data_IF_957137115133
#
_entry.id   IF_957137115133
#
_cell.length_a   1.000
_cell.length_b   1.000
_cell.length_c   1.000
_cell.angle_alpha   90.00
_cell.angle_beta   90.00
_cell.angle_gamma   90.00
#
_symmetry.space_group_name_H-M   'P 1'
#
loop_
_entity.id
_entity.type
_entity.pdbx_description
1 polymer ?
#
# COMPACT_ATOMS: atom_id res chain seq x y z
N UNK A 1 -53.92 -19.26 35.34
CA UNK A 1 -53.44 -18.10 35.42
C UNK A 1 -51.97 -17.95 35.01
N UNK A 2 -52.02 -16.56 34.50
CA UNK A 2 -50.59 -16.66 34.16
C UNK A 2 -49.85 -16.58 32.84
N UNK A 3 -49.73 -15.66 31.97
CA UNK A 3 -48.81 -15.69 30.68
C UNK A 3 -49.36 -14.65 29.74
N UNK A 4 -49.18 -13.28 29.96
CA UNK A 4 -49.80 -12.51 28.54
C UNK A 4 -48.38 -12.07 28.32
N UNK A 5 -47.91 -11.41 27.10
CA UNK A 5 -48.02 -10.02 26.94
C UNK A 5 -46.36 -10.86 25.62
N UNK A 6 -47.30 -9.93 24.39
CA UNK A 6 -46.68 -8.51 24.04
C UNK A 6 -45.27 -8.15 23.78
N UNK A 7 -44.74 -7.39 22.88
CA UNK A 7 -45.67 -7.14 21.28
C UNK A 7 -44.09 -6.41 20.65
N UNK A 8 -44.18 -6.24 19.07
CA UNK A 8 -43.32 -5.64 18.40
C UNK A 8 -42.98 -4.28 18.92
N UNK A 9 -41.46 -4.31 18.85
CA UNK A 9 -41.15 -2.68 18.40
C UNK A 9 -39.59 -2.26 18.05
N UNK A 10 -39.73 -1.87 16.81
CA UNK A 10 -38.57 -0.87 16.43
C UNK A 10 -37.48 0.28 17.10
N UNK A 11 -36.06 0.22 17.03
CA UNK A 11 -36.38 1.56 16.80
C UNK A 11 -35.36 2.47 15.85
N UNK A 12 -35.58 3.51 15.63
CA UNK A 12 -34.92 4.84 15.25
C UNK A 12 -34.21 5.03 16.63
N UNK A 13 -32.99 5.67 16.16
CA UNK A 13 -32.36 6.38 17.21
C UNK A 13 -30.66 6.55 16.50
N UNK A 14 -30.25 7.91 16.14
CA UNK A 14 -29.08 8.44 15.93
C UNK A 14 -28.18 7.97 17.18
N UNK A 15 -26.62 7.42 17.01
CA UNK A 15 -25.58 7.85 17.98
C UNK A 15 -24.72 8.84 17.86
N UNK A 16 -24.75 9.20 18.59
CA UNK A 16 -23.98 10.52 19.39
C UNK A 16 -22.83 10.33 20.50
N UNK A 17 -22.05 10.41 20.50
CA UNK A 17 -21.06 11.09 21.79
C UNK A 17 -20.60 10.12 22.27
N UNK A 18 -19.08 10.29 22.09
CA UNK A 18 -17.50 10.47 22.81
C UNK A 18 -17.76 9.48 24.08
N UNK A 19 -16.23 8.36 24.06
CA UNK A 19 -15.00 8.24 24.81
C UNK A 19 -13.73 7.35 24.22
N UNK A 20 -13.03 8.07 24.56
CA UNK A 20 -11.75 7.33 24.65
C UNK A 20 -10.33 8.05 23.76
N UNK A 21 -8.99 8.16 23.83
CA UNK A 21 -8.35 7.38 25.61
C UNK A 21 -7.17 8.18 25.62
N UNK A 22 -6.82 8.29 26.93
CA UNK A 22 -5.65 8.89 27.43
C UNK A 22 -5.30 7.89 28.72
N UNK A 23 -4.94 6.70 28.79
CA UNK A 23 -4.11 6.05 29.35
C UNK A 23 -2.81 6.82 29.80
N UNK A 24 -2.31 7.01 31.02
CA UNK A 24 -1.16 6.42 31.43
C UNK A 24 -1.00 7.03 33.13
N UNK A 25 -0.61 5.57 33.30
CA UNK A 25 -1.20 5.79 35.12
C UNK A 25 0.35 5.85 35.48
N UNK A 26 0.36 7.11 36.69
CA UNK A 26 1.45 7.17 37.62
C UNK A 26 1.52 6.93 38.93
N UNK A 27 1.53 6.54 40.24
CA UNK A 27 1.88 6.37 41.30
C UNK A 27 2.15 7.57 42.20
N UNK A 28 1.07 7.44 43.31
CA UNK A 28 1.67 8.20 44.69
C UNK A 28 2.53 8.33 44.91
N UNK A 29 3.86 8.66 45.60
CA UNK A 29 4.33 9.14 46.69
C UNK A 29 4.81 10.32 47.42
N UNK A 30 4.56 10.10 48.46
CA UNK A 30 4.36 11.34 49.63
C UNK A 30 5.61 11.48 49.80
N UNK A 31 6.08 12.85 49.48
CA UNK A 31 7.17 13.43 50.24
C UNK A 31 6.91 14.77 50.61
N UNK A 32 6.97 14.26 52.29
CA UNK A 32 7.02 15.24 53.02
C UNK A 32 8.52 16.01 52.87
N UNK A 33 9.02 17.14 52.78
CA UNK A 33 9.78 18.24 53.73
C UNK A 33 9.65 19.43 53.21
N UNK A 34 9.44 20.46 53.77
CA UNK A 34 9.86 22.48 54.76
C UNK A 34 9.42 23.42 53.77
N UNK A 35 8.81 24.30 53.88
CA UNK A 35 8.85 25.46 53.14
C UNK A 35 9.90 26.15 52.61
N UNK A 36 10.23 26.57 51.30
CA UNK A 36 10.94 27.41 51.13
C UNK A 36 11.10 29.32 51.84
N UNK A 37 11.85 29.52 52.46
CA UNK A 37 12.11 31.20 52.63
C UNK A 37 11.28 32.25 52.05
N UNK A 38 10.49 33.02 52.86
CA UNK A 38 10.34 34.22 51.82
C UNK A 38 11.04 35.57 52.00
N UNK A 39 11.20 35.71 50.23
CA UNK A 39 12.52 36.91 49.70
C UNK A 39 11.81 37.98 49.88
N UNK A 40 11.42 39.16 50.37
CA UNK A 40 10.59 39.79 50.48
C UNK A 40 11.56 41.66 49.76
N UNK A 41 11.71 41.29 48.55
CA UNK A 41 11.98 43.01 48.13
C UNK A 41 12.80 42.85 46.75
N UNK A 42 11.20 43.00 46.21
CA UNK A 42 10.98 43.87 44.96
C UNK A 42 9.98 44.29 44.92
N UNK A 43 10.72 45.89 44.35
CA UNK A 43 9.42 47.26 44.66
C UNK A 43 8.80 46.97 43.01
N UNK A 44 6.97 47.42 43.27
CA UNK A 44 5.87 48.07 42.71
C UNK A 44 6.51 48.55 41.56
N UNK A 45 6.69 48.48 40.23
CA UNK A 45 6.88 49.34 39.15
C UNK A 45 5.97 48.72 37.77
N UNK A 46 5.35 49.48 37.42
CA UNK A 46 4.06 49.96 36.23
C UNK A 46 3.54 48.44 36.19
N UNK A 47 2.16 48.86 36.49
CA UNK A 47 0.80 48.31 35.21
C UNK A 47 1.22 49.20 34.38
N UNK A 48 1.65 48.72 32.92
CA UNK A 48 1.89 49.34 31.63
C UNK A 48 0.39 48.42 30.72
N UNK A 49 -0.63 49.27 30.82
CA UNK A 49 -1.96 48.99 30.06
C UNK A 49 -0.95 49.01 28.50
N UNK A 50 -1.27 48.06 28.66
CA UNK A 50 -0.77 47.64 27.21
C UNK A 50 -2.69 47.28 26.49
N UNK A 51 -2.72 48.25 26.23
CA UNK A 51 -4.71 48.90 25.32
C UNK A 51 -3.99 47.77 23.90
N UNK A 52 -5.11 46.83 24.25
CA UNK A 52 -5.68 45.81 22.46
C UNK A 52 -5.28 46.34 21.29
N UNK A 53 -3.94 45.60 21.31
CA UNK A 53 -3.42 45.53 19.93
C UNK A 53 -4.48 44.23 19.11
N UNK A 54 -4.90 44.17 18.83
CA UNK A 54 -5.87 43.25 17.97
C UNK A 54 -4.75 42.60 17.02
N UNK A 55 -4.08 41.31 17.92
CA UNK A 55 -3.51 40.31 17.39
C UNK A 55 -4.70 39.41 16.28
N UNK A 56 -4.85 39.65 15.29
CA UNK A 56 -5.56 38.75 14.92
C UNK A 56 -5.19 37.49 14.88
N UNK A 57 -6.39 36.88 14.95
CA UNK A 57 -6.19 35.35 15.21
C UNK A 57 -5.53 34.28 14.06
N UNK A 58 -4.49 34.88 14.40
CA UNK A 58 -3.55 33.56 13.75
C UNK A 58 -4.01 32.62 14.10
N UNK A 59 -5.36 32.08 13.79
CA UNK A 59 -5.73 30.63 13.64
C UNK A 59 -4.35 29.73 12.92
N UNK A 60 -4.06 29.31 13.71
CA UNK A 60 -2.83 28.21 13.02
C UNK A 60 -3.55 27.69 12.14
N UNK A 61 -2.81 28.22 11.01
CA UNK A 61 -3.02 27.95 9.81
C UNK A 61 -1.99 25.76 10.19
N UNK A 62 -2.83 25.24 10.46
CA UNK A 62 -2.41 23.71 9.91
C UNK A 62 -2.75 23.84 8.37
N UNK A 63 -1.05 24.04 7.84
CA UNK A 63 -0.82 23.39 7.06
C UNK A 63 -0.92 22.61 7.63
N UNK A 64 -2.04 21.78 6.91
CA UNK A 64 -1.67 20.05 6.26
C UNK A 64 -0.93 20.07 5.18
N UNK A 65 0.34 19.64 6.10
CA UNK A 65 1.91 19.22 4.88
C UNK A 65 0.80 18.10 4.76
N UNK A 66 0.23 18.10 3.39
CA UNK A 66 -0.13 17.04 3.23
C UNK A 66 1.09 16.56 2.96
N UNK A 67 1.32 15.26 3.01
CA UNK A 67 2.71 14.14 3.18
C UNK A 67 2.10 13.81 1.54
N UNK A 68 2.48 14.50 0.02
CA UNK A 68 2.29 14.11 -0.75
C UNK A 68 4.00 12.92 -0.91
N UNK A 69 3.30 11.94 -1.03
CA UNK A 69 3.87 10.95 -1.42
C UNK A 69 5.00 11.47 -1.84
N UNK A 70 6.39 11.44 -1.76
CA UNK A 70 7.37 12.04 -2.80
C UNK A 70 7.37 10.74 -3.89
N UNK A 71 7.26 9.23 -3.93
CA UNK A 71 7.23 8.82 -4.59
C UNK A 71 5.70 8.04 -4.87
N UNK A 72 4.74 8.30 -6.14
CA UNK A 72 3.77 7.55 -5.90
C UNK A 72 3.79 6.08 -6.34
N UNK A 73 4.64 5.51 -6.59
CA UNK A 73 4.92 4.01 -7.22
C UNK A 73 4.78 2.98 -5.63
N UNK A 74 5.19 4.04 -4.31
CA UNK A 74 5.14 2.94 -3.32
C UNK A 74 3.95 2.69 -2.96
N UNK A 75 2.70 3.57 -3.20
CA UNK A 75 1.32 2.91 -2.51
C UNK A 75 0.29 2.58 -3.48
N UNK A 76 0.71 3.00 -4.77
CA UNK A 76 -0.22 2.96 -6.32
C UNK A 76 -0.51 1.37 -6.16
N UNK A 77 -0.12 0.25 -5.87
CA UNK A 77 -0.13 -1.10 -5.80
C UNK A 77 -1.08 -1.91 -4.81
N UNK A 78 -0.82 -0.84 -3.82
CA UNK A 78 -1.75 -1.29 -2.20
C UNK A 78 -3.24 -1.04 -2.52
N UNK A 79 -3.69 -0.32 -3.22
CA UNK A 79 -5.29 0.53 -3.63
C UNK A 79 -6.20 -0.93 -4.20
N UNK A 80 -7.57 -1.42 -3.47
CA UNK A 80 -8.07 -2.17 -4.47
C UNK A 80 -8.55 -2.21 -5.84
N UNK A 81 -8.62 -0.93 -6.30
CA UNK A 81 -9.22 -0.87 -7.67
C UNK A 81 -7.92 -0.93 -8.32
N UNK A 82 -7.24 -1.23 -8.36
CA UNK A 82 -5.53 -1.35 -9.01
C UNK A 82 -5.76 -3.18 -9.06
N UNK A 83 -6.12 -3.74 -7.96
CA UNK A 83 -6.21 -5.50 -8.04
C UNK A 83 -7.39 -5.38 -8.83
N UNK A 84 -8.48 -5.19 -8.66
CA UNK A 84 -9.59 -5.32 -9.25
C UNK A 84 -9.38 -4.88 -10.28
N UNK A 85 -8.40 -3.43 -11.18
CA UNK A 85 -8.43 -3.52 -12.42
C UNK A 85 -7.12 -4.55 -13.18
N UNK A 86 -6.72 -4.92 -12.28
CA UNK A 86 -5.60 -5.97 -12.77
C UNK A 86 -6.10 -7.05 -13.14
N UNK A 87 -7.34 -7.79 -12.31
CA UNK A 87 -7.86 -9.21 -12.88
C UNK A 87 -8.84 -8.67 -13.46
N UNK A 88 -9.39 -7.70 -13.79
CA UNK A 88 -10.39 -7.28 -15.37
C UNK A 88 -9.59 -7.53 -16.19
N UNK A 89 -8.05 -6.83 -16.17
CA UNK A 89 -7.99 -6.72 -17.91
C UNK A 89 -7.01 -8.21 -18.10
N UNK A 90 -6.69 -9.18 -16.91
CA UNK A 90 -5.91 -10.19 -17.38
C UNK A 90 -7.25 -10.94 -18.07
N UNK A 91 -8.79 -10.85 -17.36
CA UNK A 91 -10.23 -11.89 -17.87
C UNK A 91 -10.16 -10.64 -19.07
N UNK A 92 -10.06 -9.72 -19.65
CA UNK A 92 -9.91 -8.91 -20.92
C UNK A 92 -9.51 -9.69 -22.09
N UNK A 93 -7.94 -10.14 -21.09
CA UNK A 93 -7.01 -10.49 -22.06
C UNK A 93 -7.28 -11.53 -22.49
N UNK A 94 -7.59 -12.77 -21.87
CA UNK A 94 -8.34 -13.81 -22.13
C UNK A 94 -9.41 -14.01 -23.08
N UNK A 95 -10.64 -13.08 -22.65
CA UNK A 95 -11.44 -13.35 -23.77
C UNK A 95 -11.07 -12.26 -25.35
N UNK A 96 -9.91 -12.00 -25.42
CA UNK A 96 -9.99 -11.38 -26.64
C UNK A 96 -9.63 -12.43 -27.25
N UNK A 97 -8.40 -13.23 -26.49
CA UNK A 97 -7.62 -14.19 -27.19
C UNK A 97 -8.61 -15.54 -27.60
N UNK A 98 -9.67 -15.38 -27.03
CA UNK A 98 -10.81 -16.41 -26.98
C UNK A 98 -11.55 -16.32 -28.27
N UNK A 99 -11.90 -14.70 -28.63
CA UNK A 99 -12.49 -14.40 -29.94
C UNK A 99 -11.62 -14.50 -31.10
N UNK A 100 -10.46 -15.32 -31.14
CA UNK A 100 -9.73 -15.67 -32.31
C UNK A 100 -9.82 -16.76 -32.94
N UNK A 101 -10.46 -17.18 -34.23
CA UNK A 101 -11.33 -18.49 -34.20
C UNK A 101 -10.26 -19.28 -34.49
N UNK A 102 -8.51 -19.73 -34.87
CA UNK A 102 -8.06 -20.16 -34.62
C UNK A 102 -7.54 -20.78 -33.69
N UNK A 103 -7.15 -20.54 -32.64
CA UNK A 103 -6.82 -20.86 -31.45
C UNK A 103 -7.78 -21.64 -30.81
N UNK A 104 -6.90 -23.15 -30.50
CA UNK A 104 -7.62 -23.92 -29.68
C UNK A 104 -7.28 -23.36 -27.71
N UNK A 105 -8.43 -23.65 -27.30
CA UNK A 105 -8.16 -23.54 -25.77
C UNK A 105 -7.36 -23.67 -24.92
N UNK A 106 -6.30 -25.07 -25.25
CA UNK A 106 -5.06 -25.17 -24.53
C UNK A 106 -4.23 -23.75 -25.11
N UNK A 107 -4.28 -23.66 -26.19
CA UNK A 107 -3.10 -22.95 -26.69
C UNK A 107 -3.85 -20.92 -26.32
N UNK A 108 -4.85 -20.61 -26.05
CA UNK A 108 -5.03 -19.60 -25.77
C UNK A 108 -4.66 -19.13 -24.00
N UNK A 109 -4.79 -20.30 -23.59
CA UNK A 109 -4.70 -20.09 -21.84
C UNK A 109 -2.92 -20.42 -21.84
N UNK A 110 -2.16 -20.75 -23.15
CA UNK A 110 -0.64 -20.90 -22.67
C UNK A 110 -0.13 -19.34 -23.04
N UNK A 111 -0.86 -18.81 -24.16
CA UNK A 111 -0.98 -17.39 -24.99
C UNK A 111 -0.96 -16.27 -23.38
N UNK A 112 -2.19 -17.04 -22.65
CA UNK A 112 -2.73 -15.41 -21.75
C UNK A 112 -1.11 -15.49 -20.65
N UNK A 113 -0.85 -16.83 -20.34
CA UNK A 113 -0.30 -17.08 -19.15
C UNK A 113 1.64 -16.42 -19.80
N UNK A 114 1.76 -16.95 -21.12
CA UNK A 114 3.07 -16.09 -21.52
C UNK A 114 2.82 -14.46 -21.54
N UNK A 115 1.97 -13.77 -22.03
CA UNK A 115 1.61 -12.59 -22.46
C UNK A 115 1.01 -11.93 -20.90
N UNK A 116 0.99 -12.72 -19.99
CA UNK A 116 0.65 -12.43 -18.31
C UNK A 116 1.97 -11.92 -17.95
N UNK A 117 2.91 -12.92 -18.21
CA UNK A 117 4.32 -13.03 -17.52
C UNK A 117 5.20 -12.02 -17.92
N UNK A 118 5.26 -11.91 -19.52
CA UNK A 118 6.17 -11.12 -20.32
C UNK A 118 5.80 -9.32 -19.88
N UNK A 119 4.46 -9.13 -19.73
CA UNK A 119 3.76 -8.02 -18.95
C UNK A 119 4.19 -7.49 -17.45
N UNK A 120 3.92 -8.58 -16.99
CA UNK A 120 4.32 -8.19 -15.64
C UNK A 120 5.85 -8.44 -15.44
N UNK A 121 6.73 -8.89 -16.39
CA UNK A 121 7.87 -8.64 -15.99
C UNK A 121 8.88 -7.46 -16.51
N UNK A 122 8.10 -6.89 -17.86
CA UNK A 122 8.56 -5.39 -18.22
C UNK A 122 7.90 -4.64 -17.43
N UNK A 123 6.58 -4.50 -16.16
CA UNK A 123 5.78 -3.46 -15.65
C UNK A 123 6.76 -3.49 -14.64
N UNK A 124 7.19 -4.60 -13.94
CA UNK A 124 7.30 -4.46 -12.70
C UNK A 124 9.13 -4.37 -12.77
N UNK A 125 9.82 -5.52 -13.76
CA UNK A 125 11.41 -5.85 -13.54
C UNK A 125 12.15 -4.59 -14.93
N UNK A 126 11.99 -4.31 -15.43
CA UNK A 126 12.32 -3.37 -16.69
C UNK A 126 12.03 -1.68 -16.28
N UNK A 127 10.58 -1.58 -15.93
CA UNK A 127 10.35 -0.25 -15.81
C UNK A 127 10.96 0.80 -14.72
N UNK A 128 11.43 1.86 -14.99
CA UNK A 128 12.34 2.50 -13.94
C UNK A 128 11.63 3.76 -13.81
N UNK A 129 12.09 4.44 -12.39
CA UNK A 129 11.72 5.84 -12.38
C UNK A 129 10.13 5.92 -11.63
N UNK A 130 9.88 7.67 -11.59
CA UNK A 130 8.48 7.35 -11.53
C UNK A 130 7.94 8.41 -12.72
N UNK A 131 6.74 8.30 -13.17
CA UNK A 131 6.48 8.08 -14.34
C UNK A 131 5.92 9.75 -14.49
N UNK A 132 5.55 10.02 -13.23
CA UNK A 132 4.40 11.66 -13.22
C UNK A 132 5.14 12.87 -11.80
N UNK A 133 6.19 12.29 -11.54
CA UNK A 133 6.99 13.21 -10.50
C UNK A 133 8.03 13.90 -11.48
N UNK A 134 8.30 15.44 -11.27
CA UNK A 134 9.69 16.02 -11.66
C UNK A 134 10.94 15.36 -11.63
N UNK A 135 12.57 15.44 -12.80
CA UNK A 135 13.17 14.28 -11.96
C UNK A 135 13.95 14.34 -10.85
N UNK A 136 13.31 13.49 -9.89
CA UNK A 136 13.97 12.79 -8.75
C UNK A 136 14.68 12.59 -9.19
N UNK A 137 16.07 13.46 -8.60
CA UNK A 137 17.37 13.44 -8.62
C UNK A 137 18.07 12.01 -7.48
N UNK A 138 17.34 11.63 -6.69
CA UNK A 138 17.16 10.60 -5.98
C UNK A 138 17.41 9.50 -6.64
N UNK A 139 17.80 8.48 -5.18
CA UNK A 139 17.64 6.90 -5.75
C UNK A 139 16.60 6.49 -6.18
N UNK A 140 15.40 7.14 -6.82
CA UNK A 140 14.16 6.44 -7.39
C UNK A 140 14.07 6.01 -9.03
N UNK A 141 15.04 6.87 -9.89
CA UNK A 141 15.45 6.86 -11.04
C UNK A 141 16.02 5.61 -11.32
N UNK A 142 16.77 5.16 -10.43
CA UNK A 142 17.46 3.83 -10.56
C UNK A 142 16.74 2.33 -10.08
N UNK A 143 15.86 2.68 -9.53
CA UNK A 143 14.79 1.12 -8.64
C UNK A 143 13.73 1.63 -9.63
N UNK A 144 13.75 -0.51 -10.15
CA UNK A 144 12.68 -0.67 -10.79
C UNK A 144 10.87 -0.26 -10.09
N UNK A 145 9.97 -0.51 -10.40
CA UNK A 145 8.79 -0.29 -10.00
C UNK A 145 8.42 -1.45 -8.80
N UNK A 146 9.17 -2.91 -8.85
CA UNK A 146 9.14 -3.79 -8.14
C UNK A 146 9.97 -3.19 -6.70
N UNK A 147 11.42 -3.04 -6.80
CA UNK A 147 12.20 -2.43 -6.03
C UNK A 147 11.70 -1.27 -5.65
N UNK A 148 10.71 -0.24 -5.96
CA UNK A 148 10.40 0.53 -5.32
C UNK A 148 8.75 0.64 -3.97
N UNK A 149 7.97 -0.81 -4.82
CA UNK A 149 6.83 -0.96 -3.88
C UNK A 149 6.93 -1.48 -2.76
N UNK A 150 6.07 -0.06 -2.13
CA UNK A 150 6.26 -0.43 0.02
C UNK A 150 7.23 -0.38 0.19
N UNK A 151 7.94 0.82 -0.47
CA UNK A 151 9.14 1.32 0.61
C UNK A 151 10.35 0.40 0.40
N UNK A 152 10.67 -0.83 -0.47
CA UNK A 152 11.30 -2.00 -0.53
C UNK A 152 11.24 -3.02 0.40
N UNK A 153 9.98 -2.56 1.58
CA UNK A 153 9.22 -3.61 2.53
C UNK A 153 9.06 -5.01 1.51
N UNK A 154 9.58 -6.29 2.40
CA UNK A 154 9.27 -7.92 1.49
C UNK A 154 7.93 -8.48 2.24
N UNK A 155 7.30 -9.22 1.64
CA UNK A 155 6.61 -9.64 2.27
C UNK A 155 5.31 -8.91 2.71
N UNK A 156 4.86 -7.81 1.35
CA UNK A 156 3.50 -6.56 1.87
C UNK A 156 2.38 -7.74 0.91
N UNK A 157 1.24 -7.26 1.49
CA UNK A 157 0.11 -8.01 0.68
C UNK A 157 -0.06 -8.10 -0.96
N UNK A 158 0.74 -6.43 -1.25
CA UNK A 158 0.78 -6.29 -2.79
C UNK A 158 1.56 -7.10 -3.34
N UNK A 159 3.11 -7.56 -3.01
CA UNK A 159 3.90 -7.67 -3.17
C UNK A 159 3.43 -9.81 -3.31
N UNK A 160 2.68 -9.54 -2.35
CA UNK A 160 2.33 -11.64 -1.91
C UNK A 160 1.20 -11.35 -3.58
N UNK A 161 0.22 -10.59 -3.73
CA UNK A 161 -0.78 -10.38 -4.75
C UNK A 161 -0.04 -11.04 -6.09
N UNK A 162 1.23 -9.99 -6.23
CA UNK A 162 1.80 -9.91 -7.69
C UNK A 162 2.58 -11.48 -8.03
N UNK A 163 3.02 -11.81 -6.86
CA UNK A 163 3.59 -13.13 -6.68
C UNK A 163 3.17 -14.25 -7.32
N UNK A 164 1.88 -14.57 -6.49
CA UNK A 164 0.79 -15.23 -6.29
C UNK A 164 -0.14 -15.40 -7.52
N UNK A 165 -0.02 -14.64 -8.16
CA UNK A 165 -0.98 -14.09 -9.02
C UNK A 165 -0.35 -14.99 -10.42
N UNK A 166 0.43 -15.03 -11.18
CA UNK A 166 1.10 -15.81 -11.90
C UNK A 166 1.44 -17.22 -12.05
N UNK A 167 1.36 -17.12 -10.69
CA UNK A 167 1.34 -18.64 -10.08
C UNK A 167 -0.19 -19.06 -10.49
N UNK A 168 -1.22 -18.75 -9.37
CA UNK A 168 -2.30 -19.39 -9.97
C UNK A 168 -2.73 -19.07 -11.30
N UNK A 169 -2.06 -17.90 -12.24
CA UNK A 169 -2.52 -18.39 -13.80
C UNK A 169 -2.13 -19.26 -14.50
N UNK A 170 -0.83 -19.79 -13.94
CA UNK A 170 0.18 -20.90 -14.67
C UNK A 170 -0.91 -22.56 -14.03
N UNK A 171 -1.19 -22.48 -12.59
CA UNK A 171 -2.02 -23.75 -12.41
C UNK A 171 -3.03 -24.17 -13.51
N UNK A 172 -4.04 -22.78 -13.75
CA UNK A 172 -5.00 -22.79 -14.43
C UNK A 172 -4.95 -23.55 -15.60
N UNK A 173 -3.77 -22.99 -16.79
CA UNK A 173 -3.28 -22.85 -17.76
C UNK A 173 -2.92 -24.17 -17.83
N UNK A 174 -2.16 -24.63 -16.62
CA UNK A 174 -1.25 -26.43 -16.62
C UNK A 174 -2.96 -27.39 -16.89
N UNK A 175 -3.81 -27.00 -16.18
CA UNK A 175 -5.31 -27.62 -15.99
C UNK A 175 -6.31 -27.74 -17.28
N UNK A 176 -6.07 -26.67 -17.88
CA UNK A 176 -6.61 -26.49 -19.37
C UNK A 176 -5.85 -26.99 -20.23
N UNK A 177 -4.55 -27.13 -20.49
CA UNK A 177 -3.81 -27.61 -21.41
C UNK A 177 -3.36 -29.36 -21.31
N UNK A 178 -4.13 -29.40 -19.97
CA UNK A 178 -4.01 -31.20 -19.55
C UNK A 178 -2.53 -31.48 -19.71
N UNK A 179 -1.59 -30.88 -19.09
CA UNK A 179 0.12 -31.34 -18.72
C UNK A 179 0.59 -31.54 -20.14
N UNK A 180 0.10 -31.55 -21.15
CA UNK A 180 0.91 -31.54 -22.38
C UNK A 180 2.34 -30.81 -22.31
N UNK A 181 3.57 -31.52 -22.63
CA UNK A 181 4.94 -31.41 -22.29
C UNK A 181 5.32 -30.13 -22.75
N UNK A 182 4.86 -29.77 -24.90
CA UNK A 182 4.92 -29.00 -24.88
C UNK A 182 4.64 -27.19 -24.42
N UNK A 183 3.41 -27.39 -24.03
CA UNK A 183 2.86 -26.19 -23.38
C UNK A 183 3.05 -26.56 -21.63
N UNK A 184 3.24 -27.09 -21.05
CA UNK A 184 4.35 -27.43 -19.58
C UNK A 184 5.55 -26.42 -20.14
N UNK A 185 6.10 -26.78 -20.35
CA UNK A 185 7.77 -26.53 -20.55
C UNK A 185 7.51 -24.53 -21.42
N UNK A 186 6.80 -24.32 -21.89
CA UNK A 186 6.39 -22.72 -22.22
C UNK A 186 5.97 -22.06 -20.73
N UNK A 187 5.07 -22.49 -20.84
CA UNK A 187 4.55 -22.62 -19.60
C UNK A 187 5.30 -22.10 -17.93
N UNK A 188 6.36 -23.31 -18.20
CA UNK A 188 6.97 -23.18 -16.36
C UNK A 188 7.95 -22.29 -16.70
N UNK A 189 8.73 -22.22 -18.60
CA UNK A 189 9.75 -21.47 -18.72
C UNK A 189 9.29 -19.89 -18.14
N UNK A 190 8.28 -19.24 -18.68
CA UNK A 190 7.67 -18.05 -18.49
C UNK A 190 7.43 -17.91 -17.07
N UNK A 191 6.76 -18.56 -16.22
CA UNK A 191 6.79 -18.23 -14.98
C UNK A 191 7.86 -18.65 -14.10
N UNK A 192 8.43 -19.21 -14.56
CA UNK A 192 10.43 -18.87 -13.72
C UNK A 192 10.72 -17.56 -14.34
N UNK A 193 10.98 -17.18 -15.88
CA UNK A 193 11.37 -15.43 -15.87
C UNK A 193 10.66 -13.90 -14.99
N UNK A 194 9.36 -14.29 -14.30
CA UNK A 194 9.32 -13.41 -13.60
C UNK A 194 8.87 -13.83 -12.20
N UNK A 195 9.24 -15.00 -11.35
CA UNK A 195 9.45 -15.44 -9.84
C UNK A 195 11.07 -15.23 -9.76
N UNK A 196 12.04 -15.68 -10.73
CA UNK A 196 13.33 -15.29 -10.65
C UNK A 196 13.57 -14.06 -9.91
N UNK A 197 13.35 -13.18 -10.64
CA UNK A 197 13.46 -11.45 -10.21
C UNK A 197 12.66 -11.10 -8.98
N UNK A 198 11.96 -11.87 -8.36
CA UNK A 198 11.27 -11.33 -7.20
C UNK A 198 11.73 -11.79 -5.90
N UNK A 199 12.43 -12.92 -6.22
CA UNK A 199 13.01 -13.50 -4.80
C UNK A 199 14.35 -12.85 -4.46
N UNK A 200 13.99 -12.68 -2.85
CA UNK A 200 14.80 -12.02 -1.85
C UNK A 200 16.50 -11.79 -2.54
N UNK A 201 16.66 -12.84 -2.85
CA UNK A 201 18.01 -12.90 -3.19
C UNK A 201 18.69 -12.44 -4.48
N UNK A 202 17.71 -11.55 -5.42
CA UNK A 202 18.01 -10.77 -6.48
C UNK A 202 17.44 -9.60 -6.16
N UNK A 203 17.26 -9.25 -5.09
CA UNK A 203 17.31 -7.71 -4.65
C UNK A 203 18.34 -6.51 -4.75
N UNK A 204 18.32 -5.66 -5.64
CA UNK A 204 19.52 -5.09 -5.72
C UNK A 204 20.61 -5.44 -7.12
N UNK A 205 20.37 -6.96 -7.58
CA UNK A 205 21.11 -7.68 -8.18
C UNK A 205 20.68 -8.24 -9.55
N UNK A 206 20.55 -7.15 -10.66
CA UNK A 206 19.76 -7.66 -11.50
C UNK A 206 20.28 -8.38 -12.27
N UNK A 207 19.52 -9.36 -12.94
CA UNK A 207 20.03 -10.58 -14.12
C UNK A 207 21.38 -10.50 -14.75
N UNK A 208 21.58 -9.35 -14.68
CA UNK A 208 22.60 -9.09 -15.81
C UNK A 208 23.92 -7.74 -15.17
N UNK A 209 23.95 -7.54 -14.13
CA UNK A 209 24.74 -6.17 -13.79
C UNK A 209 24.85 -5.20 -14.13
N UNK A 210 23.56 -4.89 -14.88
CA UNK A 210 23.62 -3.91 -15.80
C UNK A 210 22.84 -2.43 -15.00
N UNK A 211 23.68 -2.60 -13.82
CA UNK A 211 23.36 -1.54 -12.74
C UNK A 211 24.78 -1.01 -11.89
N UNK A 212 26.44 -1.56 -12.22
CA UNK A 212 26.78 -0.85 -11.19
C UNK A 212 26.62 0.42 -10.71
N UNK A 213 26.67 0.92 -9.82
CA UNK A 213 27.53 2.69 -9.60
C UNK A 213 28.73 2.54 -9.11
#
# INVERSE_FOLDING_TARGET
MGGGDADSASPIGRAQMGRGCCLLETAGVEASAAPPPKLDWLPKLAEIKLDSCLIPRCGRMNVGVAHSEVNPNTRVMNSRGIWLAYIILVGLLHVVLLSIPFFSIPVVWTLTNVIHNLAMYVFLHTVKGTPFETPDQGKARLLTHWEQMDYGLQFTSSRKFLSISPIVLYLLASFYTKYDAAHFLINTASLLSVLLPKLPQFHGVRLFGINKY
#
